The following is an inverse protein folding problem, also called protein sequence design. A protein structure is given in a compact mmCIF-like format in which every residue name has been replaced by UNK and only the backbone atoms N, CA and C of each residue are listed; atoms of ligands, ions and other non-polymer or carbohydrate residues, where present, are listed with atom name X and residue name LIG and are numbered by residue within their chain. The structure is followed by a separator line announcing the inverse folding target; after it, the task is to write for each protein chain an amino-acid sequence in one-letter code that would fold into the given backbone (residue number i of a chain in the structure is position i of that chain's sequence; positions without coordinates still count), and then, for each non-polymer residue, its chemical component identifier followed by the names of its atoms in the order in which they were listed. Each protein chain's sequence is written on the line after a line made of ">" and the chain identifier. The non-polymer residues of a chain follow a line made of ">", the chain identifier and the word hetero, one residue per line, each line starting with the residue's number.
data_IF_175410810182
#
_entry.id   IF_175410810182
#
_cell.length_a   1.000
_cell.length_b   1.000
_cell.length_c   1.000
_cell.angle_alpha   90.00
_cell.angle_beta   90.00
_cell.angle_gamma   90.00
#
_symmetry.space_group_name_H-M   'P 1'
#
loop_
_entity.id
_entity.type
_entity.pdbx_description
1 polymer ?
#
# COMPACT_ATOMS: atom_id res chain seq x y z
N UNK A 1 -24.97 11.81 -32.95
CA UNK A 1 -25.06 12.83 -31.56
C UNK A 1 -24.69 11.41 -30.43
N UNK A 2 -24.16 10.24 -30.88
CA UNK A 2 -23.77 8.83 -29.93
C UNK A 2 -22.07 9.28 -29.72
N UNK A 3 -21.21 9.02 -31.06
CA UNK A 3 -19.93 9.07 -31.44
C UNK A 3 -19.62 10.43 -30.11
N UNK A 4 -20.14 11.36 -30.27
CA UNK A 4 -19.55 12.31 -28.97
C UNK A 4 -19.90 12.26 -27.27
N UNK A 5 -20.91 11.29 -27.01
CA UNK A 5 -21.12 10.73 -26.00
C UNK A 5 -20.15 9.93 -25.36
N UNK A 6 -20.03 8.88 -26.61
CA UNK A 6 -19.04 7.46 -26.14
C UNK A 6 -17.75 8.24 -26.00
N UNK A 7 -17.34 9.01 -26.68
CA UNK A 7 -16.10 9.97 -26.19
C UNK A 7 -15.70 10.51 -25.08
N UNK A 8 -17.07 11.18 -24.92
CA UNK A 8 -17.56 12.06 -22.89
C UNK A 8 -17.39 10.88 -22.19
N UNK A 9 -18.03 9.12 -22.13
CA UNK A 9 -17.77 8.24 -21.61
C UNK A 9 -16.50 7.56 -21.17
N UNK A 10 -16.07 7.18 -22.42
CA UNK A 10 -14.85 6.62 -22.60
C UNK A 10 -13.26 8.16 -21.81
N UNK A 11 -13.52 8.87 -22.16
CA UNK A 11 -13.10 10.33 -21.22
C UNK A 11 -12.75 10.23 -19.32
N UNK A 12 -14.53 10.17 -19.34
CA UNK A 12 -14.84 10.31 -17.91
C UNK A 12 -13.94 8.82 -17.41
N UNK A 13 -14.24 7.78 -17.65
CA UNK A 13 -13.57 6.12 -17.68
C UNK A 13 -12.12 6.36 -17.05
N UNK A 14 -11.05 7.26 -18.21
CA UNK A 14 -10.05 7.27 -17.62
C UNK A 14 -9.38 7.86 -17.09
N UNK A 15 -10.58 9.21 -16.74
CA UNK A 15 -10.10 10.06 -16.01
C UNK A 15 -10.22 9.60 -14.20
N UNK A 16 -11.25 8.19 -14.15
CA UNK A 16 -11.50 7.77 -12.98
C UNK A 16 -10.70 6.33 -12.67
N UNK A 17 -10.27 5.83 -13.77
CA UNK A 17 -9.12 4.65 -13.54
C UNK A 17 -7.77 4.43 -14.43
N UNK A 18 -7.86 6.20 -14.08
CA UNK A 18 -6.21 6.55 -14.77
C UNK A 18 -5.66 8.05 -14.90
N UNK A 19 -5.18 8.62 -15.16
CA UNK A 19 -5.11 9.96 -15.25
C UNK A 19 -5.11 10.84 -16.82
N UNK A 20 -6.13 10.03 -17.40
CA UNK A 20 -6.49 10.75 -18.74
C UNK A 20 -5.96 9.70 -19.51
N UNK A 21 -6.15 9.84 -21.15
CA UNK A 21 -5.65 9.68 -22.33
C UNK A 21 -5.93 10.94 -23.33
N UNK A 22 -5.00 10.91 -24.26
CA UNK A 22 -4.67 12.00 -25.55
C UNK A 22 -6.42 11.73 -26.17
N UNK A 23 -6.74 12.89 -26.94
CA UNK A 23 -7.83 12.92 -27.48
C UNK A 23 -7.89 11.91 -28.64
N UNK A 24 -6.68 11.53 -29.17
CA UNK A 24 -6.74 11.32 -29.84
C UNK A 24 -6.45 9.44 -29.93
N UNK A 25 -6.13 8.83 -29.12
CA UNK A 25 -5.63 7.72 -28.25
C UNK A 25 -7.73 7.41 -27.65
N UNK A 26 -8.54 8.18 -27.51
CA UNK A 26 -9.94 8.08 -26.77
C UNK A 26 -10.64 7.53 -28.07
N UNK A 27 -10.41 7.68 -29.18
CA UNK A 27 -10.89 7.17 -30.77
C UNK A 27 -10.61 5.65 -30.78
N UNK A 28 -9.56 5.69 -30.89
CA UNK A 28 -9.06 3.78 -30.36
C UNK A 28 -9.72 3.48 -29.36
N UNK A 29 -10.18 3.59 -28.11
CA UNK A 29 -10.44 2.88 -26.97
C UNK A 29 -12.18 3.10 -27.05
N UNK A 30 -12.87 3.89 -27.85
CA UNK A 30 -14.52 4.07 -28.46
C UNK A 30 -14.71 2.97 -29.40
N UNK A 31 -13.86 2.83 -30.61
CA UNK A 31 -13.79 1.65 -31.10
C UNK A 31 -13.44 0.52 -30.23
N UNK A 32 -12.85 0.07 -29.68
CA UNK A 32 -12.88 -1.39 -28.91
C UNK A 32 -14.22 -1.36 -28.18
N UNK A 33 -14.99 -0.57 -27.72
CA UNK A 33 -15.89 -0.48 -26.60
C UNK A 33 -16.08 -0.53 -25.11
N UNK A 34 -17.07 0.31 -24.64
CA UNK A 34 -17.08 0.44 -23.29
C UNK A 34 -16.20 -1.37 -22.21
N UNK A 35 -17.12 -1.71 -22.27
CA UNK A 35 -16.78 -3.24 -21.60
C UNK A 35 -15.50 -3.73 -21.92
N UNK A 36 -15.07 -3.75 -22.84
CA UNK A 36 -13.82 -3.54 -23.06
C UNK A 36 -12.61 -4.05 -22.60
N UNK A 37 -12.64 -2.17 -22.70
CA UNK A 37 -11.88 -1.65 -22.11
C UNK A 37 -11.85 -1.77 -20.54
N UNK A 38 -12.90 -1.85 -19.88
CA UNK A 38 -13.25 -1.73 -17.72
C UNK A 38 -12.56 -3.52 -17.91
N UNK A 39 -12.80 -4.25 -19.00
CA UNK A 39 -11.97 -5.70 -18.28
C UNK A 39 -10.46 -5.35 -18.92
N UNK A 40 -9.97 -4.83 -20.09
CA UNK A 40 -8.06 -4.48 -20.11
C UNK A 40 -7.85 -3.70 -19.34
N UNK A 41 -8.57 -2.71 -18.36
CA UNK A 41 -8.06 -1.60 -16.75
C UNK A 41 -8.04 -3.12 -16.01
N UNK A 42 -8.67 -3.82 -15.76
CA UNK A 42 -9.32 -4.85 -14.39
C UNK A 42 -8.40 -5.82 -14.54
N UNK A 43 -7.72 -6.01 -15.99
CA UNK A 43 -6.11 -6.83 -15.72
C UNK A 43 -4.97 -6.33 -16.63
N UNK A 44 -4.52 -5.65 -15.57
CA UNK A 44 -3.09 -5.12 -15.94
C UNK A 44 -2.30 -6.05 -15.76
N UNK A 45 -2.02 -7.12 -15.73
CA UNK A 45 -1.36 -8.49 -15.51
C UNK A 45 -0.73 -8.74 -17.06
N UNK A 46 -2.02 -8.58 -18.16
CA UNK A 46 -2.02 -8.71 -19.27
C UNK A 46 -1.21 -7.75 -20.40
N UNK A 47 -0.71 -6.61 -19.57
CA UNK A 47 -0.38 -5.32 -20.43
C UNK A 47 0.83 -4.87 -19.49
N UNK A 48 1.85 -4.89 -20.64
CA UNK A 48 3.41 -4.47 -20.65
C UNK A 48 3.36 -3.28 -19.42
N UNK A 49 4.63 -4.18 -18.73
CA UNK A 49 5.43 -3.08 -17.48
C UNK A 49 6.49 -2.08 -18.51
N UNK A 50 6.52 -0.99 -17.25
CA UNK A 50 7.58 0.17 -18.07
C UNK A 50 8.61 -0.54 -17.80
N UNK A 51 9.97 -0.33 -18.99
CA UNK A 51 10.79 -1.04 -18.86
C UNK A 51 11.76 -0.23 -18.23
N UNK A 52 12.13 -0.30 -17.06
CA UNK A 52 13.11 -0.02 -16.07
C UNK A 52 14.76 0.05 -16.55
N UNK A 53 14.98 -0.38 -17.43
CA UNK A 53 16.53 -0.63 -17.78
C UNK A 53 16.79 0.48 -18.62
N UNK A 54 15.65 0.92 -19.33
CA UNK A 54 15.83 1.94 -20.08
C UNK A 54 15.63 3.64 -19.25
N UNK A 55 14.93 3.47 -18.12
CA UNK A 55 14.93 4.62 -17.28
C UNK A 55 16.51 4.93 -16.58
N UNK A 56 17.62 3.60 -16.06
CA UNK A 56 18.14 3.41 -16.01
C UNK A 56 19.32 4.06 -16.55
N UNK A 57 19.29 3.23 -17.72
CA UNK A 57 20.30 4.25 -18.88
C UNK A 57 20.23 5.59 -19.25
N UNK A 58 18.86 5.83 -19.30
CA UNK A 58 18.91 7.45 -19.16
C UNK A 58 19.05 8.56 -18.00
N UNK A 59 19.34 7.62 -16.91
CA UNK A 59 19.73 8.34 -15.24
C UNK A 59 20.08 7.15 -14.83
N UNK A 60 21.93 7.30 -15.03
CA UNK A 60 22.48 6.93 -13.96
C UNK A 60 22.50 6.95 -12.85
N UNK A 61 22.36 6.60 -11.31
CA UNK A 61 22.37 5.98 -10.62
C UNK A 61 20.98 6.58 -9.70
N UNK A 62 19.93 6.26 -11.01
CA UNK A 62 18.45 6.43 -10.50
C UNK A 62 18.29 5.10 -9.53
N UNK A 63 18.58 3.70 -9.53
CA UNK A 63 18.43 2.90 -8.93
C UNK A 63 19.20 2.88 -7.26
N UNK A 64 18.12 2.40 -6.47
CA UNK A 64 18.33 2.98 -4.91
C UNK A 64 18.77 4.51 -4.88
N UNK A 65 17.98 5.18 -5.65
CA UNK A 65 18.12 7.00 -5.49
C UNK A 65 17.68 7.20 -3.86
N UNK A 66 18.61 7.51 -2.97
CA UNK A 66 18.69 8.47 -1.49
C UNK A 66 17.71 9.63 -1.77
N UNK A 67 17.64 9.87 -2.89
CA UNK A 67 16.87 11.24 -3.16
C UNK A 67 15.49 11.37 -2.96
N UNK A 68 14.78 12.11 -2.40
CA UNK A 68 12.93 11.91 -2.64
C UNK A 68 13.06 12.66 -4.07
N UNK A 69 13.47 14.08 -4.53
CA UNK A 69 12.77 14.37 -5.70
C UNK A 69 13.15 13.37 -7.13
N UNK A 70 14.01 12.36 -6.63
CA UNK A 70 14.36 11.75 -7.86
C UNK A 70 12.98 10.43 -7.81
N UNK A 71 12.76 9.70 -6.43
CA UNK A 71 11.46 8.63 -6.41
C UNK A 71 10.60 9.27 -7.03
N UNK A 72 9.98 10.57 -6.70
CA UNK A 72 9.23 11.48 -6.90
C UNK A 72 8.74 11.68 -8.69
N UNK A 73 10.02 11.85 -9.09
CA UNK A 73 9.82 11.80 -11.00
C UNK A 73 9.63 11.11 -11.49
N UNK A 74 10.27 9.84 -10.63
CA UNK A 74 10.03 8.16 -11.49
C UNK A 74 8.44 7.73 -10.91
N UNK A 75 7.88 8.10 -10.37
CA UNK A 75 6.51 8.01 -9.86
C UNK A 75 5.68 8.76 -10.59
N UNK A 76 5.90 9.85 -11.59
CA UNK A 76 5.43 10.75 -11.73
C UNK A 76 5.48 9.97 -13.08
N UNK A 77 6.28 10.25 -14.09
CA UNK A 77 6.86 9.41 -14.89
C UNK A 77 6.42 8.37 -15.21
N UNK A 78 6.17 6.75 -14.28
CA UNK A 78 4.99 5.93 -14.17
C UNK A 78 3.95 6.30 -14.78
N UNK A 79 3.15 7.41 -14.01
CA UNK A 79 2.03 7.99 -13.71
C UNK A 79 1.50 7.93 -15.77
N UNK A 80 2.62 9.03 -15.91
CA UNK A 80 2.26 9.17 -17.43
C UNK A 80 2.52 8.25 -18.75
N UNK A 81 3.31 7.50 -18.55
CA UNK A 81 4.04 6.05 -19.13
C UNK A 81 3.58 4.77 -19.15
N UNK A 82 2.58 4.40 -18.29
CA UNK A 82 1.86 3.19 -18.00
C UNK A 82 1.07 3.03 -18.77
N UNK A 83 0.74 1.34 -19.38
CA UNK A 83 -0.19 1.22 -19.53
C UNK A 83 -1.17 0.46 -19.04
N UNK A 84 -0.66 0.32 -17.75
CA UNK A 84 -1.26 -0.15 -16.64
C UNK A 84 -1.92 0.67 -15.61
N UNK A 85 -2.58 1.71 -16.73
CA UNK A 85 -3.37 3.40 -15.70
C UNK A 85 -3.94 2.69 -14.14
N UNK A 86 -5.10 1.75 -14.13
CA UNK A 86 -5.48 1.65 -12.94
C UNK A 86 -4.74 1.23 -11.66
N UNK A 87 -3.75 0.50 -12.41
CA UNK A 87 -2.72 -0.18 -11.15
C UNK A 87 -2.28 1.13 -10.74
N UNK A 88 -1.36 1.91 -11.09
CA UNK A 88 -1.12 3.04 -11.12
C UNK A 88 -2.22 4.26 -10.43
N UNK A 89 -2.99 4.03 -10.56
CA UNK A 89 -4.46 5.00 -9.78
C UNK A 89 -4.70 4.64 -8.22
N UNK A 90 -4.85 3.43 -8.60
CA UNK A 90 -5.24 2.62 -7.17
C UNK A 90 -3.34 2.89 -6.24
N UNK A 91 -2.40 2.46 -6.92
CA UNK A 91 -1.33 2.88 -5.58
C UNK A 91 -1.58 4.39 -5.24
N UNK A 92 -1.88 4.99 -5.74
CA UNK A 92 -1.90 6.83 -5.67
C UNK A 92 -2.93 6.51 -4.68
N UNK A 93 -4.33 6.36 -4.47
CA UNK A 93 -5.40 6.21 -3.45
C UNK A 93 -5.03 5.41 -1.99
N UNK A 94 -4.42 4.04 -2.37
CA UNK A 94 -3.87 3.46 -1.21
C UNK A 94 -2.56 4.19 -0.70
N UNK A 95 -1.75 4.81 -1.08
CA UNK A 95 -0.87 5.90 -0.57
C UNK A 95 -1.52 6.84 -0.06
N UNK A 96 -2.44 7.66 -0.03
CA UNK A 96 -2.80 8.54 0.42
C UNK A 96 -3.95 8.21 1.76
N UNK A 97 -4.33 6.89 1.65
CA UNK A 97 -5.45 6.13 3.06
C UNK A 97 -3.82 5.96 3.64
N UNK A 98 -3.36 5.33 3.48
CA UNK A 98 -1.96 4.55 4.51
C UNK A 98 -0.73 5.37 3.91
N UNK A 99 -0.62 6.78 4.02
CA UNK A 99 0.31 7.87 3.99
C UNK A 99 1.85 7.76 5.18
N UNK A 100 2.81 7.20 4.55
CA UNK A 100 4.02 7.75 5.24
C UNK A 100 4.47 8.25 4.82
N UNK A 101 5.84 9.33 5.34
CA UNK A 101 6.61 10.53 5.07
C UNK A 101 7.83 9.85 4.95
N UNK A 102 9.11 10.46 4.00
CA UNK A 102 10.42 10.96 4.39
C UNK A 102 10.64 11.78 5.38
N UNK A 103 9.76 12.81 6.43
CA UNK A 103 9.89 13.48 7.37
C UNK A 103 10.92 12.83 9.11
N UNK A 104 9.91 11.91 8.80
CA UNK A 104 10.30 10.36 9.94
C UNK A 104 11.14 8.62 9.51
N UNK A 105 10.29 8.21 8.24
CA UNK A 105 11.17 7.24 7.74
C UNK A 105 12.66 7.49 7.27
N UNK A 106 13.03 8.89 6.94
CA UNK A 106 14.05 8.68 6.11
C UNK A 106 14.90 8.06 5.64
N UNK A 107 14.23 6.84 4.91
CA UNK A 107 14.70 6.15 3.99
C UNK A 107 13.50 5.85 2.60
N UNK A 108 13.96 6.71 1.94
CA UNK A 108 13.26 7.13 0.27
C UNK A 108 13.03 5.73 -0.55
N UNK A 109 14.19 4.82 -0.38
CA UNK A 109 14.08 3.29 -1.01
C UNK A 109 12.92 2.72 -0.25
N UNK A 110 12.74 2.93 0.76
CA UNK A 110 11.80 1.97 1.16
C UNK A 110 10.14 2.55 1.35
N UNK A 111 10.26 3.83 1.24
CA UNK A 111 9.00 4.19 0.56
C UNK A 111 8.34 4.34 -0.61
N UNK A 112 9.20 4.00 -1.84
CA UNK A 112 9.50 3.90 -3.11
C UNK A 112 9.41 2.11 -2.96
N UNK A 113 9.62 1.35 -2.22
CA UNK A 113 9.09 0.12 -2.04
C UNK A 113 7.93 -0.14 -1.68
N UNK A 114 7.49 0.80 -0.53
CA UNK A 114 5.33 0.83 -0.25
C UNK A 114 4.77 1.14 -1.14
N UNK A 115 5.15 1.61 -2.32
CA UNK A 115 4.51 2.87 -3.29
C UNK A 115 4.28 1.23 -4.59
N UNK A 116 5.62 -0.05 -4.56
CA UNK A 116 5.36 -0.57 -5.41
C UNK A 116 4.50 -1.84 -5.04
N UNK A 117 4.41 -1.54 -3.55
CA UNK A 117 3.57 -2.98 -2.85
C UNK A 117 2.22 -2.82 -3.21
N UNK A 118 1.77 -1.17 -3.27
CA UNK A 118 0.54 -0.64 -3.48
C UNK A 118 -0.18 -1.05 -4.94
N UNK A 119 1.12 -1.23 -5.98
CA UNK A 119 0.98 -1.29 -7.45
C UNK A 119 0.15 -3.22 -7.32
N UNK A 120 1.40 -4.17 -6.43
CA UNK A 120 1.15 -5.32 -6.80
C UNK A 120 -0.34 -5.78 -5.80
N UNK A 121 -0.27 -5.01 -5.35
CA UNK A 121 -1.76 -5.78 -4.04
C UNK A 121 -3.04 -4.78 -4.19
N UNK A 122 -2.82 -3.85 -4.53
CA UNK A 122 -3.94 -2.16 -5.08
C UNK A 122 -5.30 -2.67 -5.17
N UNK A 123 -4.86 -3.35 -5.98
CA UNK A 123 -6.13 -4.45 -7.17
C UNK A 123 -7.24 -6.08 -6.83
N UNK A 124 -6.61 -5.88 -4.74
CA UNK A 124 -6.63 -7.15 -4.24
C UNK A 124 -7.56 -7.42 -3.08
N UNK A 125 -7.78 -7.92 -1.82
CA UNK A 125 -8.66 -8.20 -1.08
C UNK A 125 -8.02 -6.69 -0.36
N UNK A 126 -8.85 -6.17 0.42
CA UNK A 126 -8.32 -5.07 1.69
C UNK A 126 -7.86 -5.94 2.72
N UNK A 127 -8.17 -7.28 2.85
CA UNK A 127 -7.09 -7.99 3.96
C UNK A 127 -6.08 -8.11 3.74
N UNK A 128 -5.58 -8.55 2.09
CA UNK A 128 -4.12 -8.27 1.77
C UNK A 128 -3.35 -7.18 1.95
N UNK A 129 -4.15 -6.15 1.22
CA UNK A 129 -3.18 -5.03 1.31
C UNK A 129 -3.10 -4.46 3.20
N UNK A 130 -3.93 -4.55 3.95
CA UNK A 130 -3.49 -4.53 5.72
C UNK A 130 -2.65 -5.63 5.84
N UNK A 131 -2.69 -6.68 5.96
CA UNK A 131 -1.28 -7.36 6.03
C UNK A 131 -0.24 -7.06 5.24
N UNK A 132 -0.07 -6.47 4.22
CA UNK A 132 1.19 -5.64 3.53
C UNK A 132 1.68 -4.67 4.39
N UNK A 133 0.54 -3.84 4.23
CA UNK A 133 0.51 -2.35 5.40
C UNK A 133 1.50 -2.27 6.50
N UNK A 134 0.89 -3.93 7.35
CA UNK A 134 1.27 -3.71 8.84
C UNK A 134 2.93 -4.29 8.52
N UNK A 135 3.46 -5.51 7.35
CA UNK A 135 4.28 -5.64 7.15
C UNK A 135 6.01 -4.77 6.54
N UNK A 136 4.88 -3.46 5.93
CA UNK A 136 5.80 -2.81 5.47
C UNK A 136 6.79 -1.88 6.20
N UNK A 137 8.06 -2.17 6.26
CA UNK A 137 9.26 -1.62 7.00
C UNK A 137 8.86 0.16 7.20
N UNK A 138 8.36 0.67 6.00
CA UNK A 138 8.07 2.45 6.20
C UNK A 138 7.09 2.69 7.41
N UNK A 139 6.17 1.79 7.25
CA UNK A 139 4.70 1.40 7.71
C UNK A 139 5.15 1.37 9.46
N UNK A 140 5.90 0.31 9.71
CA UNK A 140 6.37 -0.22 11.12
C UNK A 140 7.25 0.72 11.64
N UNK A 141 7.82 1.40 10.85
CA UNK A 141 8.64 2.96 11.21
C UNK A 141 8.14 4.14 11.72
N UNK A 142 7.42 4.15 10.87
CA UNK A 142 6.41 5.51 10.66
C UNK A 142 5.35 5.15 11.78
N UNK A 143 5.02 4.24 12.29
CA UNK A 143 3.98 4.04 13.12
C UNK A 143 4.57 3.60 14.65
N UNK A 144 6.19 3.59 14.83
CA UNK A 144 6.80 2.96 15.67
C UNK A 144 6.47 1.41 16.30
N UNK A 145 6.13 0.74 15.36
CA UNK A 145 5.77 -0.58 15.76
C UNK A 145 7.32 -1.30 15.76
N UNK A 146 8.16 -1.42 15.66
CA UNK A 146 9.55 -1.35 16.01
C UNK A 146 9.91 -1.59 17.23
N UNK A 147 9.41 -0.66 18.32
CA UNK A 147 9.20 -0.74 19.33
C UNK A 147 8.27 -0.86 20.07
N UNK A 148 6.83 -1.90 19.59
CA UNK A 148 5.85 -2.55 20.33
C UNK A 148 6.50 -4.15 20.60
N UNK A 149 6.92 -4.16 21.93
CA UNK A 149 7.50 -5.75 22.59
C UNK A 149 6.67 -5.85 23.96
N UNK A 150 6.29 -7.58 24.34
CA UNK A 150 6.11 -7.82 24.94
C UNK A 150 6.47 -7.25 26.42
N UNK A 151 5.79 -7.12 26.65
CA UNK A 151 5.76 -6.30 28.56
C UNK A 151 5.92 -4.86 28.14
N UNK A 152 6.07 -4.48 26.76
CA UNK A 152 5.75 -2.48 26.34
C UNK A 152 5.39 -2.55 25.32
N UNK A 153 4.40 -2.22 25.35
CA UNK A 153 3.80 -2.21 24.21
C UNK A 153 3.26 -0.91 23.91
N UNK A 154 3.30 -0.96 22.21
CA UNK A 154 3.55 0.37 21.86
C UNK A 154 2.22 0.39 21.12
N UNK A 155 1.14 1.28 21.60
CA UNK A 155 -0.41 1.10 21.03
C UNK A 155 -0.44 2.29 19.78
N UNK A 156 0.50 2.48 19.08
CA UNK A 156 0.31 3.56 17.87
C UNK A 156 -0.06 3.28 16.65
N UNK A 157 0.49 1.88 16.04
CA UNK A 157 -0.09 1.09 14.94
C UNK A 157 -1.63 0.30 15.48
N UNK A 158 -1.44 0.20 16.82
CA UNK A 158 -3.21 -0.39 16.64
C UNK A 158 -4.09 0.49 16.90
N UNK A 159 -3.55 1.91 17.06
CA UNK A 159 -4.69 2.75 16.91
C UNK A 159 -4.76 3.25 15.64
N UNK A 160 -3.86 3.61 14.49
CA UNK A 160 -4.28 3.94 13.46
C UNK A 160 -4.81 2.98 12.53
N UNK A 161 -4.89 1.84 12.40
CA UNK A 161 -5.25 0.73 12.20
C UNK A 161 -6.49 0.64 12.54
N UNK A 162 -7.07 0.42 13.40
CA UNK A 162 -8.59 0.91 14.19
C UNK A 162 -9.32 2.29 13.70
N UNK A 163 -8.64 3.16 14.05
CA UNK A 163 -9.20 4.45 13.66
C UNK A 163 -9.30 4.85 12.36
N UNK A 164 -7.61 5.10 11.78
CA UNK A 164 -7.93 5.44 10.51
C UNK A 164 -7.49 4.69 9.27
N UNK A 165 -7.72 3.14 9.40
CA UNK A 165 -7.26 2.47 8.25
C UNK A 165 -8.45 0.96 8.18
N UNK A 166 -9.52 1.11 9.06
CA UNK A 166 -10.49 0.29 9.30
C UNK A 166 -11.81 0.52 10.24
N UNK A 167 -11.82 0.55 11.42
CA UNK A 167 -13.18 0.66 11.96
C UNK A 167 -14.24 1.92 11.89
N UNK A 168 -12.99 2.93 11.69
CA UNK A 168 -13.34 4.28 12.75
C UNK A 168 -13.52 4.63 14.12
N UNK A 169 -13.33 5.59 14.35
CA UNK A 169 -13.75 5.90 16.00
C UNK A 169 -15.33 5.29 16.60
N UNK A 170 -15.16 5.11 17.20
CA UNK A 170 -16.65 4.75 18.24
C UNK A 170 -16.88 3.21 17.94
N UNK A 171 -16.45 2.54 17.43
CA UNK A 171 -16.40 1.33 16.52
C UNK A 171 -15.41 -0.12 17.72
N UNK A 172 -15.12 0.64 18.38
CA UNK A 172 -13.65 -0.57 19.23
C UNK A 172 -13.53 0.49 20.63
N UNK A 173 -13.03 -0.17 21.52
CA UNK A 173 -12.97 0.09 22.45
C UNK A 173 -11.55 -0.11 22.83
N UNK A 174 -10.98 0.72 23.92
CA UNK A 174 -9.35 0.96 24.55
C UNK A 174 -9.12 -0.65 24.94
N UNK A 175 -9.80 -1.54 25.30
CA UNK A 175 -9.15 -3.17 25.41
C UNK A 175 -9.17 -3.61 23.83
N UNK A 176 -9.80 -3.57 23.51
CA UNK A 176 -9.82 -3.82 21.94
C UNK A 176 -8.78 -3.20 21.38
N UNK A 177 -8.17 -1.78 21.16
CA UNK A 177 -7.17 -1.45 20.78
C UNK A 177 -5.76 -1.96 21.79
N UNK A 178 -5.61 -2.10 22.63
CA UNK A 178 -4.69 -2.53 23.70
C UNK A 178 -4.61 -3.99 23.00
N UNK A 179 -5.58 -4.72 22.96
CA UNK A 179 -5.42 -6.03 22.63
C UNK A 179 -4.64 -6.72 20.64
N UNK A 180 -5.36 -5.63 20.28
CA UNK A 180 -4.87 -5.34 19.06
C UNK A 180 -3.34 -5.03 18.76
N UNK A 181 -2.59 -4.15 19.77
CA UNK A 181 -1.46 -3.71 19.74
C UNK A 181 -0.65 -4.94 20.42
N UNK A 182 -1.07 -5.96 21.17
CA UNK A 182 -0.31 -6.75 21.81
C UNK A 182 -0.09 -7.90 20.70
N UNK A 183 -1.07 -8.25 19.65
CA UNK A 183 -0.84 -8.95 18.65
C UNK A 183 -0.05 -8.79 17.28
N UNK A 184 0.43 -7.54 17.84
CA UNK A 184 1.33 -7.08 16.71
C UNK A 184 2.73 -7.15 17.64
N UNK A 185 2.87 -7.53 18.57
CA UNK A 185 4.11 -7.54 19.35
C UNK A 185 5.30 -9.06 18.18
N UNK A 186 6.57 -8.23 18.56
CA UNK A 186 7.31 -9.19 17.61
C UNK A 186 7.60 -8.39 16.21
N UNK A 187 6.54 -7.92 15.57
CA UNK A 187 6.48 -7.79 14.19
C UNK A 187 7.70 -6.56 14.04
N UNK A 188 8.01 -6.45 13.49
CA UNK A 188 10.02 -5.53 13.48
C UNK A 188 10.31 -5.15 12.28
N UNK A 189 11.42 -4.42 12.12
CA UNK A 189 12.37 -4.98 10.98
C UNK A 189 13.32 -5.03 10.76
N UNK A 190 14.29 -5.72 10.40
CA UNK A 190 15.82 -5.88 10.38
C UNK A 190 16.75 -5.16 9.07
N UNK A 191 17.69 -4.65 9.50
CA UNK A 191 18.67 -3.63 8.51
C UNK A 191 19.18 -5.47 7.96
N UNK A 192 18.80 -5.02 6.15
CA UNK A 192 19.60 -5.88 5.42
C UNK A 192 20.98 -5.17 5.14
N UNK A 193 22.14 -5.86 5.01
CA UNK A 193 23.31 -5.11 4.30
C UNK A 193 23.40 -5.00 2.89
N UNK A 194 22.96 -3.91 2.39
CA UNK A 194 23.05 -3.65 0.82
C UNK A 194 24.82 -4.96 0.47
N UNK A 195 24.47 -5.65 -0.47
CA UNK A 195 25.34 -5.77 -1.57
C UNK A 195 26.66 -4.82 -2.15
N UNK A 196 26.01 -3.81 -2.15
CA UNK A 196 26.90 -2.51 -2.62
C UNK A 196 27.22 -1.56 -1.36
N UNK A 197 28.50 -1.87 -0.90
CA UNK A 197 28.94 -1.04 0.16
C UNK A 197 28.84 0.50 0.70
N UNK A 198 28.18 1.26 -0.19
CA UNK A 198 28.25 2.48 -1.01
C UNK A 198 26.22 2.61 -0.70
N UNK A 199 25.72 1.94 -0.50
CA UNK A 199 23.87 1.98 -0.46
C UNK A 199 23.41 1.68 0.82
N UNK A 200 22.59 2.28 1.08
CA UNK A 200 21.27 2.31 2.51
C UNK A 200 21.46 1.18 2.73
N UNK A 201 20.98 0.79 4.07
CA UNK A 201 20.69 -0.07 4.39
C UNK A 201 19.26 -0.72 3.95
N UNK A 202 18.82 -1.67 3.04
CA UNK A 202 17.44 -1.94 2.90
C UNK A 202 17.28 -2.77 4.40
N UNK A 203 15.30 -1.86 4.56
CA UNK A 203 14.94 -3.14 5.55
C UNK A 203 14.21 -4.15 5.16
N UNK A 204 13.92 -5.25 5.77
CA UNK A 204 12.36 -6.07 5.61
C UNK A 204 11.97 -6.39 6.85
N UNK A 205 11.01 -6.79 6.76
CA UNK A 205 9.88 -7.01 7.75
C UNK A 205 10.43 -8.30 7.82
N UNK A 206 10.67 -8.54 9.91
CA UNK A 206 11.26 -9.36 10.62
C UNK A 206 10.05 -9.74 11.65
N UNK A 207 10.20 -11.02 11.99
CA UNK A 207 8.83 -11.29 12.52
C UNK A 207 10.02 -11.70 14.10
N UNK A 208 9.87 -11.38 15.30
CA UNK A 208 10.48 -12.24 16.61
C UNK A 208 9.19 -12.72 17.44
N UNK A 209 9.38 -14.15 17.28
CA UNK A 209 8.64 -15.03 17.84
C UNK A 209 8.46 -14.83 19.74
N UNK A 210 10.13 -14.49 20.11
CA UNK A 210 10.61 -14.33 21.06
C UNK A 210 9.74 -13.32 21.96
N UNK A 211 9.53 -12.08 21.18
CA UNK A 211 8.83 -10.95 21.70
C UNK A 211 7.41 -11.01 21.79
N UNK A 212 6.77 -12.02 21.10
CA UNK A 212 5.42 -11.99 20.27
C UNK A 212 4.98 -12.05 22.16
N UNK A 213 4.00 -11.50 22.03
CA UNK A 213 2.29 -11.44 22.82
C UNK A 213 1.77 -12.79 23.16
N UNK A 214 2.03 -13.83 23.44
CA UNK A 214 1.73 -15.00 23.36
C UNK A 214 -0.07 -15.21 24.36
N UNK A 215 -0.55 -14.04 25.31
CA UNK A 215 -1.56 -14.45 26.18
C UNK A 215 -2.61 -14.04 25.72
N UNK A 216 -3.49 -14.66 25.97
CA UNK A 216 -5.00 -14.45 25.75
C UNK A 216 -5.30 -12.73 25.38
N UNK A 217 -6.06 -12.87 24.39
CA UNK A 217 -6.45 -11.06 24.05
C UNK A 217 -8.15 -11.18 23.59
N UNK A 218 -8.83 -10.84 24.03
CA UNK A 218 -9.94 -10.51 23.98
C UNK A 218 -10.58 -8.93 22.70
N UNK A 219 -10.89 -9.20 21.21
CA UNK A 219 -10.85 -8.30 20.63
C UNK A 219 -12.06 -8.52 19.84
N UNK A 220 -12.88 -7.26 19.61
CA UNK A 220 -14.50 -7.34 18.92
C UNK A 220 -15.46 -8.33 19.54
N UNK A 221 -15.23 -8.71 20.80
CA UNK A 221 -16.59 -10.27 21.09
C UNK A 221 -15.58 -11.16 20.71
N UNK A 222 -14.49 -11.31 20.08
CA UNK A 222 -13.53 -12.55 20.14
C UNK A 222 -12.58 -12.85 21.13
N UNK A 223 -12.42 -14.19 21.55
CA UNK A 223 -11.36 -14.16 22.82
C UNK A 223 -10.44 -15.75 22.03
N UNK A 224 -9.26 -15.61 22.02
CA UNK A 224 -8.24 -16.15 21.92
C UNK A 224 -6.60 -15.87 21.39
N UNK A 225 -5.63 -16.67 21.41
CA UNK A 225 -4.09 -16.27 21.07
C UNK A 225 -3.88 -15.45 20.32
N UNK A 226 -4.67 -14.40 19.43
CA UNK A 226 -4.72 -14.01 18.50
C UNK A 226 -3.14 -12.76 17.88
N UNK A 227 -2.60 -14.02 16.51
CA UNK A 227 -1.27 -12.75 16.49
C UNK A 227 -1.97 -11.70 15.58
N UNK A 228 -1.22 -10.73 14.54
CA UNK A 228 -1.35 -9.72 13.49
C UNK A 228 -2.15 -10.04 12.80
N UNK A 229 -1.97 -11.17 12.08
CA UNK A 229 -2.73 -11.71 10.96
C UNK A 229 -4.37 -11.58 11.27
N UNK A 230 -4.54 -12.35 12.25
CA UNK A 230 -5.56 -12.79 12.78
C UNK A 230 -6.48 -11.72 13.21
N UNK A 231 -6.36 -10.61 14.15
CA UNK A 231 -6.55 -9.71 14.22
C UNK A 231 -7.34 -8.85 12.76
N UNK A 232 -6.52 -8.59 11.48
CA UNK A 232 -6.61 -8.47 10.38
C UNK A 232 -7.97 -9.26 10.19
N UNK A 233 -8.09 -10.34 10.18
CA UNK A 233 -9.09 -11.18 9.65
C UNK A 233 -10.27 -10.49 10.19
N UNK A 234 -10.77 -10.41 11.87
CA UNK A 234 -11.62 -10.02 12.62
C UNK A 234 -12.19 -9.06 12.11
N UNK A 235 -10.86 -8.19 12.10
CA UNK A 235 -11.06 -6.51 11.55
C UNK A 235 -11.85 -6.52 10.14
N UNK A 236 -11.66 -7.18 9.11
CA UNK A 236 -12.09 -6.97 7.53
C UNK A 236 -13.52 -7.96 7.32
N UNK A 237 -14.14 -8.51 8.89
CA UNK A 237 -15.37 -9.12 8.99
C UNK A 237 -16.48 -8.07 9.38
N UNK A 238 -15.95 -7.03 9.84
CA UNK A 238 -16.90 -5.99 10.57
C UNK A 238 -17.76 -5.12 9.49
N UNK A 239 -18.94 -4.80 9.71
CA UNK A 239 -19.61 -4.31 8.91
C UNK A 239 -19.24 -2.46 8.83
N UNK A 240 -18.76 -2.19 9.92
CA UNK A 240 -17.75 -0.95 10.27
C UNK A 240 -16.72 -0.73 9.26
N UNK A 241 -15.69 -1.62 9.26
CA UNK A 241 -14.51 -1.78 8.22
C UNK A 241 -15.58 -1.84 6.73
N UNK A 242 -16.42 -1.77 5.93
CA UNK A 242 -16.57 -2.00 5.15
C UNK A 242 -17.35 -1.18 4.46
N UNK A 243 -17.81 0.15 5.77
CA UNK A 243 -18.62 1.43 5.58
C UNK A 243 -17.33 1.96 5.52
N UNK A 244 -16.55 2.07 6.14
CA UNK A 244 -15.09 3.30 6.40
C UNK A 244 -14.65 3.19 4.76
#
# INVERSE_FOLDING_TARGET
>A
MSHRKDIGLMAHLFRRAGFGVPRQDLEGYVAKGYEAVVEELLHPEEQPVINDELLYRMFPGYEGAAAPPINQADWVFRMINTKRPLEEKMALFWHQLFATSNSKVDNPPELTRQIAMFREYGLSTYRDILIEVAKSPAMIFWLDNHGNHNGSINENWGRELLELFSLGVGNYSEDDLRNAARAFTGWTVAPKIPRNPLGRFYWEFEYKPEDHDYGEKEFLGHTGNFDGEEIVDIIVTQPATARF
#
